data_IF_084203911465
#
_entry.id   IF_084203911465
#
_cell.length_a   1.000
_cell.length_b   1.000
_cell.length_c   1.000
_cell.angle_alpha   90.00
_cell.angle_beta   90.00
_cell.angle_gamma   90.00
#
_symmetry.space_group_name_H-M   'P 1'
#
loop_
_entity.id
_entity.type
_entity.pdbx_description
1 polymer ?
#
# COMPACT_ATOMS: atom_id res chain seq x y z
N UNK A 1 20.55 7.22 1.98
CA UNK A 1 20.00 7.45 3.91
C UNK A 1 19.62 6.21 4.72
N UNK A 2 18.82 6.25 4.35
CA UNK A 2 17.99 5.21 4.96
C UNK A 2 18.36 3.86 5.63
N UNK A 3 18.69 2.95 3.93
CA UNK A 3 19.24 1.63 4.42
C UNK A 3 20.70 1.66 4.27
N UNK A 4 21.11 2.83 5.18
CA UNK A 4 22.48 2.52 5.85
C UNK A 4 22.57 2.29 7.30
N UNK A 5 20.78 2.89 8.17
CA UNK A 5 20.88 2.70 8.87
C UNK A 5 20.92 1.24 10.09
N UNK A 6 21.90 1.32 10.72
CA UNK A 6 22.25 -0.01 11.49
C UNK A 6 20.43 -0.44 12.33
N UNK A 7 20.78 -1.84 12.31
CA UNK A 7 19.71 -2.59 13.61
C UNK A 7 19.35 -1.71 14.85
N UNK A 8 20.51 -1.12 15.48
CA UNK A 8 21.02 -1.06 16.49
C UNK A 8 20.46 0.62 16.75
N UNK A 9 20.76 1.49 15.79
CA UNK A 9 19.60 2.60 15.63
C UNK A 9 18.51 2.96 15.09
N UNK A 10 18.21 1.53 14.72
CA UNK A 10 16.64 1.70 14.35
C UNK A 10 15.90 0.99 15.43
N UNK A 11 16.75 0.52 16.41
CA UNK A 11 15.98 0.54 18.26
C UNK A 11 15.87 1.74 18.52
N UNK A 12 16.99 2.51 18.95
CA UNK A 12 17.28 3.74 19.34
C UNK A 12 15.80 4.62 18.35
N UNK A 13 15.99 5.18 17.79
CA UNK A 13 15.00 5.64 17.05
C UNK A 13 13.42 4.94 17.08
N UNK A 14 13.22 3.50 17.90
CA UNK A 14 12.14 3.30 18.49
C UNK A 14 11.24 2.13 17.57
N UNK A 15 12.12 1.94 16.57
CA UNK A 15 11.78 0.87 15.58
C UNK A 15 12.40 -0.72 15.58
N UNK A 16 11.86 -1.45 14.98
CA UNK A 16 12.32 -3.13 15.45
C UNK A 16 12.48 -3.28 13.99
N UNK A 17 14.14 -3.48 13.89
CA UNK A 17 14.13 -3.98 12.16
C UNK A 17 13.78 -5.37 11.80
N UNK A 18 13.06 -5.95 12.83
CA UNK A 18 12.81 -7.17 12.02
C UNK A 18 11.32 -6.85 11.32
N UNK A 19 10.11 -6.07 11.80
CA UNK A 19 9.14 -6.00 11.60
C UNK A 19 8.48 -4.15 10.45
N UNK A 20 9.80 -3.23 11.13
CA UNK A 20 9.82 -2.25 10.54
C UNK A 20 10.92 -1.14 10.27
N UNK A 21 11.60 -1.73 9.73
CA UNK A 21 12.53 -1.09 9.28
C UNK A 21 12.48 0.57 8.26
N UNK A 22 13.37 1.02 8.54
CA UNK A 22 13.23 3.01 8.19
C UNK A 22 13.20 2.94 6.92
N UNK A 23 13.89 1.97 6.21
CA UNK A 23 13.63 2.28 4.83
C UNK A 23 12.35 1.47 3.92
N UNK A 24 11.80 0.77 4.95
CA UNK A 24 10.37 0.83 4.14
C UNK A 24 9.22 1.58 4.47
N UNK A 25 9.88 2.92 5.27
CA UNK A 25 8.76 4.08 4.94
C UNK A 25 8.41 4.08 3.46
N UNK A 26 9.77 4.05 2.53
CA UNK A 26 9.62 4.24 1.10
C UNK A 26 9.33 2.80 0.09
N UNK A 27 7.40 3.12 -0.04
CA UNK A 27 7.12 2.38 -0.65
C UNK A 27 8.03 2.27 -2.22
N UNK A 28 8.33 0.75 -2.41
CA UNK A 28 9.04 0.47 -3.97
C UNK A 28 8.45 -0.30 -4.53
N UNK A 29 7.05 -1.38 -3.94
CA UNK A 29 5.91 -2.02 -4.24
C UNK A 29 5.25 -1.79 -3.49
N UNK A 30 3.89 -0.81 -4.67
CA UNK A 30 2.59 -0.81 -3.77
C UNK A 30 1.47 -2.35 -3.76
N UNK A 31 1.38 -2.98 -2.64
CA UNK A 31 0.42 -3.92 -3.01
C UNK A 31 -0.73 -3.58 -3.75
N UNK A 32 -1.24 -4.82 -4.62
CA UNK A 32 -2.97 -4.50 -5.38
C UNK A 32 -3.72 -5.30 -4.17
N UNK A 33 -4.46 -5.16 -3.47
CA UNK A 33 -5.69 -5.58 -2.74
C UNK A 33 -6.42 -6.88 -3.56
N UNK A 34 -6.92 -7.90 -3.10
CA UNK A 34 -7.71 -9.16 -3.77
C UNK A 34 -9.28 -8.36 -4.24
N UNK A 35 -9.86 -8.86 -5.22
CA UNK A 35 -11.61 -8.30 -5.18
C UNK A 35 -12.34 -8.37 -4.08
N UNK A 36 -12.54 -9.22 -3.33
CA UNK A 36 -12.98 -9.30 -1.66
C UNK A 36 -12.64 -8.13 -0.86
N UNK A 37 -11.47 -7.14 -1.24
CA UNK A 37 -11.53 -5.94 -0.44
C UNK A 37 -11.82 -4.59 -1.27
N UNK A 38 -12.15 -4.71 -2.52
CA UNK A 38 -11.92 -3.66 -3.38
C UNK A 38 -13.29 -4.46 -4.34
N UNK A 39 -14.76 -4.62 -3.19
CA UNK A 39 -15.47 -5.22 -4.52
C UNK A 39 -16.29 -4.09 -5.17
N UNK A 40 -16.61 -5.09 -6.59
CA UNK A 40 -17.55 -3.99 -7.80
C UNK A 40 -18.98 -4.22 -7.04
N UNK A 41 -19.20 -2.59 -7.23
CA UNK A 41 -20.41 -2.14 -6.40
C UNK A 41 -21.67 -2.51 -7.71
N UNK A 42 -22.70 -3.22 -7.79
CA UNK A 42 -23.69 -3.59 -8.64
C UNK A 42 -24.97 -2.66 -8.13
N UNK A 43 -25.27 -1.70 -8.26
CA UNK A 43 -26.66 -1.33 -8.70
C UNK A 43 -27.94 -2.02 -9.29
N UNK A 44 -28.96 -2.26 -8.76
CA UNK A 44 -29.97 -2.75 -9.42
C UNK A 44 -30.37 -1.82 -10.52
N UNK A 45 -30.09 -2.25 -11.61
CA UNK A 45 -30.81 -1.59 -12.87
C UNK A 45 -29.73 -0.52 -13.41
N UNK A 46 -28.54 -0.56 -13.04
CA UNK A 46 -27.42 0.35 -13.69
C UNK A 46 -26.12 -0.27 -13.59
N UNK A 47 -25.19 0.27 -15.05
CA UNK A 47 -24.33 -0.77 -14.81
C UNK A 47 -22.96 -0.92 -13.84
N UNK A 48 -22.41 -1.75 -14.11
CA UNK A 48 -21.26 -2.43 -13.05
C UNK A 48 -20.52 -1.13 -12.52
N UNK A 49 -20.42 -0.73 -11.22
CA UNK A 49 -19.35 0.26 -11.04
C UNK A 49 -18.20 -0.58 -10.39
N UNK A 50 -17.47 0.56 -10.59
CA UNK A 50 -16.04 -0.79 -9.36
C UNK A 50 -15.90 0.08 -8.20
N UNK A 51 -15.25 -0.57 -7.39
CA UNK A 51 -15.22 0.01 -6.35
C UNK A 51 -14.12 1.36 -6.01
N UNK A 52 -14.07 2.30 -5.35
CA UNK A 52 -13.14 3.52 -5.30
C UNK A 52 -12.01 3.46 -5.73
N UNK A 53 -11.49 2.39 -4.40
CA UNK A 53 -9.97 1.98 -4.39
C UNK A 53 -9.69 1.58 -5.84
N UNK A 54 -10.53 0.71 -6.65
CA UNK A 54 -10.18 0.26 -7.84
C UNK A 54 -9.86 1.61 -8.71
N UNK A 55 -10.96 2.60 -8.86
CA UNK A 55 -10.55 3.80 -9.77
C UNK A 55 -9.03 4.37 -9.19
N UNK A 56 -9.02 4.66 -8.01
CA UNK A 56 -7.64 5.11 -7.11
C UNK A 56 -6.01 4.53 -7.67
N UNK A 57 -6.27 2.96 -7.53
CA UNK A 57 -5.25 2.39 -8.26
C UNK A 57 -4.99 2.61 -9.73
N UNK A 58 -6.09 2.74 -10.61
CA UNK A 58 -5.67 2.90 -12.01
C UNK A 58 -5.08 4.60 -12.39
N UNK A 59 -5.40 5.28 -11.81
CA UNK A 59 -5.12 6.67 -11.48
C UNK A 59 -3.79 6.65 -11.19
N UNK A 60 -3.10 5.69 -10.21
CA UNK A 60 -1.90 5.62 -9.06
C UNK A 60 -0.44 4.71 -10.40
N UNK A 61 -1.63 3.96 -11.61
CA UNK A 61 -0.64 3.36 -12.43
C UNK A 61 -0.89 4.24 -13.76
N UNK A 62 -1.62 5.05 -13.89
CA UNK A 62 -1.49 6.11 -15.22
C UNK A 62 -1.20 7.00 -14.80
N UNK A 63 -0.81 7.55 -13.93
CA UNK A 63 -0.12 8.44 -13.49
C UNK A 63 1.86 8.17 -13.58
#
# INVERSE_FOLDING_TARGET
>A
ILKHIKDEESFILGMDPKFARPDWMIITVLPVPPLSVRPAVIMYGSAKNQDDLTHKLADIIKS
#
